data_IF_884520183423
#
_entry.id   IF_884520183423
#
_cell.length_a   1.000
_cell.length_b   1.000
_cell.length_c   1.000
_cell.angle_alpha   90.00
_cell.angle_beta   90.00
_cell.angle_gamma   90.00
#
_symmetry.space_group_name_H-M   'P 1'
#
loop_
_entity.id
_entity.type
_entity.pdbx_description
1 polymer ?
#
# COMPACT_ATOMS: atom_id res chain seq x y z
N UNK A 1 -9.03 -4.65 -1.23
CA UNK A 1 -7.71 -4.31 -0.73
C UNK A 1 -7.32 -2.41 -1.68
N UNK A 2 -6.09 -1.64 -0.93
CA UNK A 2 -6.06 -0.01 -1.30
C UNK A 2 -4.60 -0.43 -1.58
N UNK A 3 -4.58 0.68 -2.97
CA UNK A 3 -3.09 0.68 -3.46
C UNK A 3 -2.93 2.11 -3.23
N UNK A 4 -1.95 2.43 -2.51
CA UNK A 4 -2.10 4.30 -2.13
C UNK A 4 -0.45 4.54 -2.69
N UNK A 5 -1.09 5.79 -3.98
CA UNK A 5 0.03 6.35 -4.36
C UNK A 5 -0.08 7.33 -5.23
N UNK A 6 0.76 8.23 -5.58
CA UNK A 6 0.72 10.00 -6.34
C UNK A 6 1.20 9.16 -7.84
N UNK A 7 1.62 7.88 -7.96
CA UNK A 7 2.10 7.92 -9.29
C UNK A 7 0.98 7.11 -9.83
N UNK A 8 -0.07 6.96 -10.59
CA UNK A 8 -1.14 6.44 -11.55
C UNK A 8 -0.22 5.34 -12.20
N UNK A 9 0.17 5.46 -12.87
CA UNK A 9 0.95 4.42 -13.79
C UNK A 9 1.22 3.33 -12.67
N UNK A 10 1.85 3.28 -11.50
CA UNK A 10 2.14 2.32 -10.57
C UNK A 10 1.01 1.55 -10.26
N UNK A 11 -0.19 2.48 -9.52
CA UNK A 11 -1.31 2.23 -9.65
C UNK A 11 -2.10 1.08 -10.36
N UNK A 12 -2.37 1.44 -11.24
CA UNK A 12 -2.99 1.38 -12.57
C UNK A 12 -2.34 -0.24 -12.90
N UNK A 13 -1.00 0.19 -13.34
CA UNK A 13 -0.26 -1.63 -13.64
C UNK A 13 -0.32 -2.55 -12.59
N UNK A 14 -0.36 -2.31 -11.36
CA UNK A 14 -0.83 -3.32 -9.90
C UNK A 14 -2.27 -3.40 -9.94
N UNK A 15 -3.38 -3.05 -10.45
CA UNK A 15 -4.50 -2.98 -10.20
C UNK A 15 -4.64 -3.99 -11.05
N UNK A 16 -4.24 -3.91 -12.32
CA UNK A 16 -4.51 -4.96 -13.65
C UNK A 16 -4.35 -6.03 -13.18
N UNK A 17 -2.76 -5.85 -13.27
CA UNK A 17 -2.40 -7.70 -12.75
C UNK A 17 -3.08 -8.09 -11.79
N UNK A 18 -3.56 -7.00 -10.61
CA UNK A 18 -4.58 -8.15 -9.96
C UNK A 18 -5.69 -8.57 -10.00
N UNK A 19 -6.55 -7.75 -10.75
CA UNK A 19 -7.24 -7.99 -11.15
C UNK A 19 -7.29 -9.21 -12.26
N UNK A 20 -6.21 -9.39 -13.02
CA UNK A 20 -6.20 -10.72 -13.73
C UNK A 20 -6.43 -12.01 -12.56
N UNK A 21 -5.54 -11.77 -11.46
CA UNK A 21 -5.19 -12.58 -10.54
C UNK A 21 -6.42 -12.92 -10.14
N UNK A 22 -7.18 -12.58 -10.17
CA UNK A 22 -9.35 -12.39 -9.66
C UNK A 22 -9.30 -11.41 -8.20
N UNK A 23 -8.10 -10.64 -7.90
CA UNK A 23 -8.47 -9.49 -6.45
C UNK A 23 -8.71 -8.52 -7.45
N UNK A 24 -9.80 -8.01 -6.27
CA UNK A 24 -10.30 -6.07 -6.42
C UNK A 24 -9.44 -5.09 -5.70
N UNK A 25 -8.60 -3.99 -6.25
CA UNK A 25 -7.99 -3.44 -5.66
C UNK A 25 -8.55 -1.80 -5.97
N UNK A 26 -8.96 -1.18 -4.84
CA UNK A 26 -8.84 0.27 -5.15
C UNK A 26 -7.27 1.39 -4.95
N UNK A 27 -7.74 1.95 -6.17
CA UNK A 27 -6.49 2.62 -6.18
C UNK A 27 -6.74 4.86 -5.67
N UNK A 28 -6.00 4.56 -4.78
CA UNK A 28 -6.28 6.04 -3.92
C UNK A 28 -4.78 7.00 -4.27
N UNK A 29 -4.95 8.09 -4.27
CA UNK A 29 -3.59 9.06 -4.45
C UNK A 29 -3.08 9.53 -3.26
N UNK A 30 -3.75 9.86 -1.84
CA UNK A 30 -3.09 9.88 -0.21
C UNK A 30 -3.85 8.84 0.37
N UNK A 31 -2.82 9.09 1.64
CA UNK A 31 -3.51 8.64 2.75
C UNK A 31 -4.38 9.20 3.14
N UNK A 32 -4.42 10.83 3.33
CA UNK A 32 -5.85 11.37 3.67
C UNK A 32 -7.27 10.68 2.77
N UNK A 33 -7.05 10.33 1.37
CA UNK A 33 -7.74 9.46 0.93
C UNK A 33 -8.86 8.60 1.36
N UNK A 34 -7.24 7.40 1.88
CA UNK A 34 -7.57 6.38 2.23
C UNK A 34 -8.08 6.61 3.55
N UNK A 35 -7.76 7.31 4.59
CA UNK A 35 -8.51 7.19 5.85
C UNK A 35 -10.27 7.68 5.40
N UNK A 36 -10.58 8.81 4.65
CA UNK A 36 -11.85 8.89 4.37
C UNK A 36 -12.34 7.83 3.87
N UNK A 37 -12.25 7.24 3.06
CA UNK A 37 -12.85 5.75 2.38
C UNK A 37 -13.26 4.70 3.65
N UNK A 38 -11.97 4.55 4.82
CA UNK A 38 -12.19 3.81 5.81
C UNK A 38 -13.25 4.45 6.82
N UNK A 39 -13.30 5.77 6.93
CA UNK A 39 -13.95 6.28 7.93
C UNK A 39 -15.59 6.25 7.32
N UNK A 40 -15.88 5.93 5.80
CA UNK A 40 -16.89 5.62 5.39
C UNK A 40 -17.52 4.00 5.37
N UNK A 41 -16.70 3.67 6.11
CA UNK A 41 -17.25 1.57 6.27
C UNK A 41 -16.22 0.88 5.79
N UNK A 42 -15.21 1.33 4.73
CA UNK A 42 -14.72 0.14 3.76
C UNK A 42 -13.59 -0.16 4.72
N UNK A 43 -13.19 -1.50 5.29
CA UNK A 43 -12.46 -1.84 5.47
C UNK A 43 -11.71 -2.64 4.64
N UNK A 44 -10.09 -2.31 4.36
CA UNK A 44 -9.26 -3.21 3.59
C UNK A 44 -8.73 -4.29 4.22
N UNK A 45 -8.51 -5.34 3.05
CA UNK A 45 -7.54 -6.22 3.90
C UNK A 45 -6.08 -6.24 4.22
N UNK A 46 -5.84 -5.48 3.24
CA UNK A 46 -4.40 -5.16 2.82
C UNK A 46 -3.91 -3.44 2.04
N UNK A 47 -3.23 -2.74 2.75
CA UNK A 47 -2.77 -1.94 2.25
C UNK A 47 -1.47 -1.55 1.38
N UNK A 48 -1.40 -1.34 0.24
CA UNK A 48 0.24 -1.20 -0.75
C UNK A 48 0.61 0.63 -0.39
N UNK A 49 1.47 0.62 0.03
CA UNK A 49 1.45 2.19 0.22
C UNK A 49 3.38 2.58 -0.82
N UNK A 50 2.64 4.19 -1.35
CA UNK A 50 4.29 4.46 -2.11
C UNK A 50 4.92 5.14 -0.91
N UNK A 51 6.01 4.40 -0.42
CA UNK A 51 6.88 5.14 0.43
C UNK A 51 6.63 6.55 0.60
N UNK A 52 7.15 7.73 -0.55
CA UNK A 52 6.67 9.07 -0.89
C UNK A 52 5.45 9.25 0.58
N UNK A 53 4.56 8.73 0.63
CA UNK A 53 3.26 9.05 1.34
C UNK A 53 4.33 9.38 2.65
N UNK A 54 4.80 9.10 2.97
CA UNK A 54 5.51 8.73 4.49
C UNK A 54 6.39 10.14 5.04
N UNK A 55 6.61 10.78 4.12
CA UNK A 55 7.71 11.71 4.36
C UNK A 55 7.36 12.72 5.18
N UNK A 56 5.49 12.88 4.91
CA UNK A 56 4.66 13.86 5.50
C UNK A 56 4.65 12.92 6.90
N UNK A 57 4.74 13.96 8.56
CA UNK A 57 4.49 13.61 9.57
C UNK A 57 2.86 12.97 9.83
N UNK A 58 2.14 14.01 9.72
CA UNK A 58 0.81 13.62 9.87
C UNK A 58 0.04 12.57 9.54
N UNK A 59 0.52 12.44 8.06
CA UNK A 59 0.17 10.99 7.79
C UNK A 59 1.27 9.49 7.95
N UNK A 60 2.18 9.93 8.22
CA UNK A 60 2.64 8.68 8.91
C UNK A 60 2.12 8.28 10.24
N UNK A 61 1.98 9.24 10.96
CA UNK A 61 0.82 9.38 12.35
C UNK A 61 -0.30 8.32 11.92
N UNK A 62 -1.16 8.64 11.10
CA UNK A 62 -2.49 8.49 10.48
C UNK A 62 -2.14 6.53 9.99
N UNK A 63 -0.71 6.46 8.93
CA UNK A 63 -0.18 5.14 9.02
C UNK A 63 0.08 4.67 10.14
N UNK A 64 -0.02 4.50 10.84
CA UNK A 64 0.93 3.82 12.37
C UNK A 64 -0.31 3.48 12.77
N UNK A 65 -1.28 3.91 13.25
CA UNK A 65 -2.64 3.52 13.54
C UNK A 65 -3.52 2.54 12.45
N UNK A 66 -3.43 2.82 11.16
CA UNK A 66 -3.67 2.15 9.81
C UNK A 66 -2.67 0.38 10.33
N UNK A 67 -1.51 0.59 10.21
CA UNK A 67 -0.84 -0.66 10.09
C UNK A 67 -1.21 -1.41 11.63
N UNK A 68 -1.86 -1.37 12.82
CA UNK A 68 -2.07 -1.47 13.94
C UNK A 68 -3.01 -2.98 13.46
N UNK A 69 -3.65 -2.68 12.63
CA UNK A 69 -4.93 -3.14 12.36
C UNK A 69 -5.40 -3.66 11.07
N UNK A 70 -4.24 -3.33 9.82
CA UNK A 70 -4.61 -3.91 8.44
C UNK A 70 -3.20 -4.34 8.39
N UNK A 71 -2.11 -5.33 7.58
CA UNK A 71 -0.99 -5.25 6.82
C UNK A 71 -1.12 -4.60 5.94
N UNK A 72 0.15 -3.95 5.86
CA UNK A 72 0.79 -2.80 5.18
C UNK A 72 1.86 -3.18 4.00
N UNK A 73 1.71 -3.07 2.95
CA UNK A 73 3.27 -3.13 2.10
C UNK A 73 3.46 -1.88 1.45
N UNK A 74 4.79 -1.58 2.38
CA UNK A 74 5.37 0.01 1.32
C UNK A 74 6.34 -0.42 0.19
N UNK A 75 6.02 0.46 -0.83
CA UNK A 75 7.29 0.42 -1.60
C UNK A 75 7.82 1.57 -1.47
N UNK A 76 9.49 1.74 -1.65
CA UNK A 76 10.27 2.44 -0.49
C UNK A 76 11.39 2.68 -1.66
N UNK A 77 11.88 4.28 -1.89
CA UNK A 77 12.57 4.41 -2.69
C UNK A 77 14.35 3.98 -2.00
N UNK A 78 15.21 3.76 -2.62
CA UNK A 78 16.55 3.44 -2.18
C UNK A 78 16.86 4.96 -2.13
N UNK A 79 16.74 6.11 -3.49
CA UNK A 79 17.78 7.24 -2.87
C UNK A 79 17.30 8.24 -2.09
N UNK A 80 15.90 8.33 -1.42
CA UNK A 80 14.80 8.78 -0.25
C UNK A 80 14.47 7.94 0.14
N UNK A 81 14.65 7.12 1.13
CA UNK A 81 13.89 6.10 1.56
C UNK A 81 13.08 6.63 3.03
N UNK A 82 11.59 6.67 2.93
CA UNK A 82 10.84 7.01 4.50
C UNK A 82 11.49 5.72 5.60
N UNK A 83 11.79 6.27 6.84
CA UNK A 83 12.33 5.57 7.95
C UNK A 83 11.14 4.77 7.89
N UNK A 84 11.26 3.67 8.71
CA UNK A 84 10.52 2.35 8.40
C UNK A 84 9.46 2.60 9.59
N UNK A 85 8.49 2.04 9.51
CA UNK A 85 7.40 2.03 9.75
C UNK A 85 6.99 0.72 10.56
N UNK A 86 7.15 0.64 12.01
CA UNK A 86 6.80 -0.94 12.69
C UNK A 86 5.15 -1.58 11.94
N UNK A 87 5.64 -2.63 12.04
CA UNK A 87 4.83 -3.85 11.91
C UNK A 87 4.38 -3.52 9.89
N UNK A 88 5.02 -3.35 9.77
CA UNK A 88 4.40 -3.38 7.96
C UNK A 88 5.94 -4.08 7.05
N UNK A 89 5.65 -4.22 6.23
CA UNK A 89 7.17 -4.98 4.91
C UNK A 89 7.02 -3.71 4.04
N UNK A 90 8.57 -4.28 3.67
CA UNK A 90 8.61 -2.79 2.94
C UNK A 90 9.80 -4.12 1.48
N UNK A 91 9.59 -3.13 0.33
CA UNK A 91 10.17 -3.33 -0.73
C UNK A 91 11.04 -2.52 -0.84
N UNK A 92 12.19 -1.94 -1.65
CA UNK A 92 13.01 -1.79 -2.16
C UNK A 92 12.84 -1.36 -4.33
N UNK A 93 12.40 -0.11 -4.27
CA UNK A 93 12.86 0.11 -5.64
C UNK A 93 14.67 0.27 -5.90
N UNK A 94 14.64 -0.25 -7.51
CA UNK A 94 13.75 -0.12 -8.05
C UNK A 94 13.04 -1.89 -8.31
N UNK A 95 11.47 -1.93 -8.38
CA UNK A 95 10.75 -3.53 -8.15
C UNK A 95 10.36 -3.53 -9.10
N UNK A 96 9.71 -4.68 -10.03
CA UNK A 96 9.18 -4.75 -10.70
C UNK A 96 7.38 -5.61 -10.64
N UNK A 97 6.41 -4.71 -11.22
CA UNK A 97 5.34 -5.09 -10.56
C UNK A 97 4.85 -6.17 -11.00
N UNK A 98 5.36 -7.61 -10.94
CA UNK A 98 4.89 -8.92 -10.85
C UNK A 98 5.48 -9.54 -9.26
N UNK A 99 6.84 -8.38 -9.13
CA UNK A 99 7.25 -8.96 -7.65
C UNK A 99 6.13 -8.10 -6.56
N UNK A 100 6.01 -6.89 -7.00
CA UNK A 100 4.72 -6.39 -5.87
C UNK A 100 3.35 -7.21 -6.12
N UNK A 101 2.85 -7.90 -7.12
CA UNK A 101 1.84 -8.72 -7.19
C UNK A 101 1.85 -9.93 -6.51
N UNK A 102 3.24 -10.95 -7.02
CA UNK A 102 3.44 -11.52 -6.32
C UNK A 102 3.52 -11.51 -4.41
N UNK A 103 3.94 -10.49 -4.23
CA UNK A 103 4.68 -10.33 -2.50
C UNK A 103 2.90 -10.08 -2.08
N UNK A 104 1.62 -9.21 -2.63
CA UNK A 104 0.55 -8.66 -2.30
C UNK A 104 -0.26 -10.25 -2.20
N UNK A 105 -0.02 -10.90 -3.18
CA UNK A 105 -0.90 -12.04 -3.12
C UNK A 105 -0.51 -13.08 -1.88
N UNK A 106 0.80 -13.18 -1.58
CA UNK A 106 1.40 -14.13 -0.55
C UNK A 106 1.18 -13.64 1.02
N UNK A 107 0.95 -11.97 1.26
CA UNK A 107 0.50 -11.73 1.85
C UNK A 107 -1.26 -11.45 2.37
N UNK A 108 -1.85 -11.46 1.00
CA UNK A 108 -3.50 -12.30 1.17
C UNK A 108 -3.78 -13.25 1.77
N UNK A 109 -2.85 -14.35 1.39
CA UNK A 109 -2.69 -15.73 1.72
C UNK A 109 -2.57 -15.95 3.25
N UNK A 110 -1.64 -15.13 3.66
CA UNK A 110 -1.30 -15.21 5.23
C UNK A 110 -2.01 -14.72 5.84
N UNK A 111 -2.71 -13.44 5.47
CA UNK A 111 -4.03 -12.86 6.03
C UNK A 111 -4.93 -13.70 6.40
N UNK A 112 -5.45 -14.79 5.45
CA UNK A 112 -6.78 -15.34 5.77
C UNK A 112 -6.53 -17.09 6.92
#
# INVERSE_FOLDING_TARGET
MFIVSGDWDLRGAVRAELREAGVEALGLETVEDTARVIAGGIAPSLVVLDGAQLHNSEMRRALENLSSRVPVLVINSRLDPAPPLPGTTTMLRPVQIKEIVARILAMLLSAS
#
